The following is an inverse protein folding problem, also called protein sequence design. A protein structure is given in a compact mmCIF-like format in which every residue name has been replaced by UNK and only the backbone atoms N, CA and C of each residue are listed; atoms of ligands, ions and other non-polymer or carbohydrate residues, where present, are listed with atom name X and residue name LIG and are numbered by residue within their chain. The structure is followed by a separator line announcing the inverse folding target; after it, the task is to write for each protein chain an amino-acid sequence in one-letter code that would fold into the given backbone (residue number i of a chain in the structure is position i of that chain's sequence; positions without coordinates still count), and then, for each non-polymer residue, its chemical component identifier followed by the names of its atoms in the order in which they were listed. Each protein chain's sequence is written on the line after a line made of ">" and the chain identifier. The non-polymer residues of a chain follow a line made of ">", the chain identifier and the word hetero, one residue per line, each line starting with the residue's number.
data_IF_495572733374
#
_entry.id   IF_495572733374
#
_cell.length_a   1.000
_cell.length_b   1.000
_cell.length_c   1.000
_cell.angle_alpha   90.00
_cell.angle_beta   90.00
_cell.angle_gamma   90.00
#
_symmetry.space_group_name_H-M   'P 1'
#
loop_
_entity.id
_entity.type
_entity.pdbx_description
1 polymer ?
#
# COMPACT_ATOMS: atom_id res chain seq x y z
N UNK A 1 17.52 0.65 -5.05
CA UNK A 1 18.13 -0.49 -4.54
C UNK A 1 18.63 -1.12 -5.32
N UNK A 2 20.10 -0.82 -5.67
CA UNK A 2 20.79 -1.81 -6.67
C UNK A 2 21.11 -2.97 -5.47
N UNK A 3 20.98 -3.94 -6.59
CA UNK A 3 21.26 -5.75 -6.95
C UNK A 3 22.69 -5.67 -5.83
N UNK A 4 23.10 -5.15 -5.51
CA UNK A 4 24.93 -5.48 -5.04
C UNK A 4 25.08 -5.64 -2.99
N UNK A 5 24.23 -5.59 -2.42
CA UNK A 5 24.55 -5.46 -0.75
C UNK A 5 23.72 -6.59 0.00
N UNK A 6 23.65 -7.30 -0.96
CA UNK A 6 23.35 -9.09 -0.56
C UNK A 6 24.58 -10.09 -1.19
N UNK A 7 25.23 -9.69 -2.18
CA UNK A 7 26.17 -10.67 -2.63
C UNK A 7 27.53 -10.63 -1.17
N UNK A 8 27.37 -11.47 -0.45
CA UNK A 8 28.13 -12.44 0.83
C UNK A 8 29.72 -12.40 -0.12
N UNK A 9 30.37 -11.19 0.53
CA UNK A 9 31.75 -11.05 0.36
C UNK A 9 32.03 -12.48 1.43
N UNK A 10 31.81 -13.78 1.11
CA UNK A 10 32.39 -14.98 1.22
C UNK A 10 33.67 -15.43 0.24
N UNK A 11 34.26 -14.58 0.22
CA UNK A 11 35.88 -15.52 -0.14
C UNK A 11 36.54 -15.83 0.71
N UNK A 12 36.14 -17.23 0.35
CA UNK A 12 37.11 -18.33 1.30
C UNK A 12 36.88 -19.44 0.61
N UNK A 13 38.61 -19.51 -0.13
CA UNK A 13 39.30 -20.40 -0.75
C UNK A 13 38.49 -21.27 -0.97
N UNK A 14 38.42 -21.36 -2.27
CA UNK A 14 39.03 -22.87 -3.27
C UNK A 14 39.59 -23.49 -2.90
N UNK A 15 40.35 -24.21 -1.91
CA UNK A 15 41.42 -24.95 -2.06
C UNK A 15 40.90 -26.70 -2.77
N UNK A 16 41.31 -26.65 -3.46
CA UNK A 16 41.30 -28.38 -4.14
C UNK A 16 42.16 -29.62 -2.82
N UNK A 17 41.40 -30.41 -2.74
CA UNK A 17 41.40 -31.39 -1.90
C UNK A 17 41.01 -32.83 -2.73
N UNK A 18 41.44 -33.07 -3.17
CA UNK A 18 41.27 -34.61 -3.45
C UNK A 18 41.72 -35.51 -2.82
N UNK A 19 40.02 -36.76 -2.22
CA UNK A 19 40.13 -37.75 -1.91
C UNK A 19 39.07 -38.41 -2.38
N UNK A 20 39.66 -39.75 -3.28
CA UNK A 20 38.94 -40.74 -4.16
C UNK A 20 37.87 -41.36 -3.16
N UNK A 21 37.30 -41.72 -3.25
CA UNK A 21 36.15 -43.12 -2.58
C UNK A 21 35.63 -43.65 -3.66
N UNK A 22 35.69 -44.80 -4.52
CA UNK A 22 34.92 -45.29 -4.77
C UNK A 22 33.96 -45.97 -4.10
N UNK A 23 32.91 -46.33 -4.43
CA UNK A 23 31.71 -46.72 -3.74
C UNK A 23 30.52 -47.74 -4.72
N UNK A 24 30.89 -48.37 -4.88
CA UNK A 24 29.92 -49.43 -6.17
C UNK A 24 28.22 -49.18 -6.75
N UNK A 25 27.33 -49.57 -7.10
CA UNK A 25 26.01 -49.46 -7.65
C UNK A 25 25.28 -49.98 -6.80
N UNK A 26 24.17 -49.52 -6.16
CA UNK A 26 23.36 -50.51 -5.80
C UNK A 26 21.67 -50.54 -6.31
N UNK A 27 21.48 -51.78 -6.79
CA UNK A 27 19.94 -52.22 -7.38
C UNK A 27 19.12 -51.09 -7.02
N UNK A 28 18.38 -50.45 -7.59
CA UNK A 28 16.44 -50.19 -7.53
C UNK A 28 15.38 -50.72 -6.74
N UNK A 29 15.83 -50.59 -5.32
CA UNK A 29 14.62 -50.98 -4.49
C UNK A 29 13.42 -50.76 -4.90
N UNK A 30 12.22 -51.34 -5.14
CA UNK A 30 11.30 -50.92 -5.70
C UNK A 30 10.52 -49.94 -4.41
N UNK A 31 9.64 -49.19 -4.24
CA UNK A 31 9.12 -48.29 -3.44
C UNK A 31 7.76 -48.53 -2.90
N UNK A 32 7.30 -48.93 -1.77
CA UNK A 32 5.74 -48.89 -1.59
C UNK A 32 4.87 -48.06 -1.72
N UNK A 33 3.49 -48.17 -1.85
CA UNK A 33 2.82 -46.66 -2.14
C UNK A 33 2.86 -46.40 -0.88
N UNK A 34 3.03 -44.45 -0.79
CA UNK A 34 2.52 -44.12 0.53
C UNK A 34 1.47 -44.05 1.01
N UNK A 35 1.11 -44.56 2.59
CA UNK A 35 -0.33 -44.65 2.63
C UNK A 35 -0.41 -43.17 3.26
N UNK A 36 -1.57 -42.61 2.69
CA UNK A 36 -2.00 -41.38 3.33
C UNK A 36 -2.43 -41.00 4.23
N UNK A 37 -1.65 -40.14 5.39
CA UNK A 37 -2.10 -39.18 6.65
C UNK A 37 -2.46 -37.95 6.16
N UNK A 38 -3.88 -37.75 5.96
CA UNK A 38 -4.13 -36.14 5.90
C UNK A 38 -3.70 -36.20 7.14
N UNK A 39 -2.91 -35.06 6.87
CA UNK A 39 -2.35 -33.60 7.57
C UNK A 39 -3.39 -32.41 7.66
N UNK A 40 -3.74 -31.76 8.00
CA UNK A 40 -4.57 -30.88 8.17
C UNK A 40 -3.70 -29.76 7.71
N UNK A 41 -4.31 -28.71 6.84
CA UNK A 41 -3.59 -27.80 6.22
C UNK A 41 -3.78 -26.49 6.82
N UNK A 42 -2.62 -25.54 6.75
CA UNK A 42 -3.10 -24.33 7.53
C UNK A 42 -4.43 -23.56 7.25
N UNK A 43 -4.96 -23.32 7.85
CA UNK A 43 -6.23 -22.52 8.39
C UNK A 43 -6.24 -21.29 7.46
N UNK A 44 -6.69 -21.36 6.60
CA UNK A 44 -7.36 -20.25 5.68
C UNK A 44 -7.58 -18.92 6.88
N UNK A 45 -7.15 -17.68 6.59
CA UNK A 45 -7.50 -16.65 7.54
C UNK A 45 -9.22 -16.30 7.15
N UNK A 46 -10.27 -16.38 8.27
CA UNK A 46 -11.13 -15.97 7.85
C UNK A 46 -11.72 -15.14 6.68
N UNK A 47 -12.35 -15.46 5.53
CA UNK A 47 -12.89 -14.45 4.39
C UNK A 47 -13.97 -13.73 5.25
N UNK A 48 -13.50 -12.26 4.82
CA UNK A 48 -14.60 -11.51 4.97
C UNK A 48 -16.17 -11.83 5.06
N UNK A 49 -16.89 -12.13 6.35
CA UNK A 49 -18.04 -12.34 6.23
C UNK A 49 -19.00 -11.65 5.09
N UNK A 50 -19.44 -12.73 4.21
CA UNK A 50 -20.75 -12.73 3.23
C UNK A 50 -21.31 -12.10 3.66
N UNK A 51 -21.59 -10.67 3.40
CA UNK A 51 -22.54 -9.92 3.32
C UNK A 51 -24.03 -10.89 3.83
N UNK A 52 -24.74 -10.89 4.99
CA UNK A 52 -25.57 -11.22 5.61
C UNK A 52 -26.95 -10.40 4.91
N UNK A 53 -27.73 -11.05 4.31
CA UNK A 53 -28.90 -10.77 3.37
C UNK A 53 -29.87 -9.63 4.82
N UNK A 54 -29.72 -8.42 3.92
CA UNK A 54 -29.69 -6.83 4.26
C UNK A 54 -31.25 -6.82 3.59
N UNK A 55 -32.50 -6.72 5.00
CA UNK A 55 -34.02 -6.46 4.01
C UNK A 55 -33.89 -4.94 3.62
N UNK A 56 -33.76 -4.76 2.02
CA UNK A 56 -33.87 -3.27 1.21
C UNK A 56 -35.49 -2.73 1.65
N UNK A 57 -35.35 -1.82 2.78
CA UNK A 57 -36.89 -0.37 2.65
C UNK A 57 -36.94 0.53 2.04
N UNK A 58 -38.02 1.15 1.10
CA UNK A 58 -38.01 1.96 0.97
C UNK A 58 -37.67 3.16 2.13
N UNK A 59 -36.84 4.73 1.92
CA UNK A 59 -37.00 5.35 2.56
C UNK A 59 -38.39 6.08 2.86
N UNK A 60 -38.53 6.71 4.03
CA UNK A 60 -39.33 7.52 4.94
C UNK A 60 -39.36 9.06 4.02
N UNK A 61 -40.32 9.17 4.01
CA UNK A 61 -40.30 10.76 2.90
C UNK A 61 -39.62 11.79 3.38
N UNK A 62 -39.61 11.87 4.60
CA UNK A 62 -38.62 13.14 5.46
C UNK A 62 -37.52 12.82 5.43
N UNK A 63 -37.09 11.41 5.32
CA UNK A 63 -35.91 10.99 5.58
C UNK A 63 -34.98 10.79 4.47
N UNK A 64 -34.62 12.22 3.68
CA UNK A 64 -33.87 12.65 2.96
C UNK A 64 -32.46 12.85 3.01
N UNK A 65 -31.66 11.88 2.22
CA UNK A 65 -30.15 11.98 2.47
C UNK A 65 -30.09 13.20 2.04
N UNK A 66 -28.70 13.73 2.73
CA UNK A 66 -27.87 14.76 2.59
C UNK A 66 -26.61 15.00 2.95
N UNK A 67 -25.51 16.16 2.49
CA UNK A 67 -24.33 15.85 3.18
C UNK A 67 -23.66 14.96 2.53
N UNK A 68 -22.37 15.08 3.34
CA UNK A 68 -21.89 14.36 2.46
C UNK A 68 -21.38 12.71 3.07
N UNK A 69 -21.24 11.56 2.13
CA UNK A 69 -21.01 10.46 2.37
C UNK A 69 -19.54 10.15 1.85
N UNK A 70 -18.96 9.31 2.58
CA UNK A 70 -17.86 8.41 2.13
C UNK A 70 -18.42 7.09 1.59
N UNK A 71 -18.05 6.90 -0.03
CA UNK A 71 -18.37 5.48 -0.06
C UNK A 71 -16.99 5.06 -0.59
N UNK A 72 -17.05 3.77 -0.24
CA UNK A 72 -15.63 2.86 -0.73
C UNK A 72 -16.17 1.58 -1.53
N UNK A 73 -15.23 1.42 -2.64
CA UNK A 73 -15.32 0.70 -3.67
C UNK A 73 -14.16 -0.48 -3.40
N UNK A 74 -14.74 -1.80 -3.84
CA UNK A 74 -13.44 -2.56 -3.18
C UNK A 74 -13.66 -3.83 -4.25
N UNK A 75 -12.51 -4.36 -4.52
CA UNK A 75 -12.38 -5.63 -5.49
C UNK A 75 -11.32 -6.77 -4.91
N UNK A 76 -11.70 -8.38 -4.90
CA UNK A 76 -10.62 -8.96 -3.92
C UNK A 76 -9.66 -8.69 -4.96
N UNK A 77 -8.05 -8.30 -3.93
CA UNK A 77 -7.01 -8.02 -4.53
C UNK A 77 -6.48 -6.84 -5.85
N UNK A 78 -7.54 -5.98 -5.41
CA UNK A 78 -7.44 -4.18 -6.24
C UNK A 78 -7.58 -3.49 -5.50
N UNK A 79 -6.80 -2.32 -5.47
CA UNK A 79 -7.12 -1.05 -4.72
C UNK A 79 -8.56 -1.05 -4.21
N UNK A 80 -8.53 -0.39 -3.45
CA UNK A 80 -9.72 0.45 -2.81
C UNK A 80 -9.75 1.82 -3.30
N UNK A 81 -11.14 1.81 -4.08
CA UNK A 81 -11.52 3.44 -4.59
C UNK A 81 -12.36 4.59 -3.48
N UNK A 82 -11.70 5.18 -3.08
CA UNK A 82 -12.50 5.90 -1.75
C UNK A 82 -13.12 7.57 -2.61
N UNK A 83 -14.30 7.34 -2.29
CA UNK A 83 -14.60 8.84 -2.72
C UNK A 83 -15.76 9.63 -2.25
N UNK A 84 -16.01 10.85 -2.23
CA UNK A 84 -16.84 11.41 -1.06
C UNK A 84 -18.51 12.25 -1.99
N UNK A 85 -19.41 11.80 -1.59
CA UNK A 85 -20.47 12.38 -2.41
C UNK A 85 -21.08 13.31 -1.63
N UNK A 86 -21.11 14.39 -2.11
CA UNK A 86 -21.69 15.88 -1.76
C UNK A 86 -23.44 15.81 -1.97
N UNK A 87 -24.13 15.16 -1.37
CA UNK A 87 -25.39 15.15 -1.87
C UNK A 87 -26.36 16.53 -1.68
N UNK A 88 -27.26 16.77 -2.60
CA UNK A 88 -27.96 18.03 -2.24
C UNK A 88 -29.15 18.00 -2.86
N UNK A 89 -30.52 18.03 -2.73
CA UNK A 89 -31.39 17.82 -2.72
C UNK A 89 -31.93 18.88 -4.49
N UNK A 90 -32.61 18.40 -5.53
CA UNK A 90 -32.44 19.14 -6.49
C UNK A 90 -33.66 19.50 -6.41
N UNK A 91 -34.43 19.81 -5.27
CA UNK A 91 -35.69 20.38 -5.47
C UNK A 91 -36.52 20.19 -4.40
N UNK A 92 -37.34 21.17 -3.80
CA UNK A 92 -37.97 20.82 -2.06
C UNK A 92 -39.20 19.93 -1.89
N UNK A 93 -39.62 19.26 -2.98
CA UNK A 93 -40.40 18.14 -3.04
C UNK A 93 -39.61 16.92 -2.93
N UNK A 94 -40.39 16.22 -1.62
CA UNK A 94 -39.49 14.83 -1.12
C UNK A 94 -39.40 13.85 -1.95
N UNK A 95 -40.09 13.63 -2.82
CA UNK A 95 -39.48 12.69 -3.89
C UNK A 95 -38.55 13.10 -5.08
N UNK A 96 -38.21 14.55 -5.11
CA UNK A 96 -37.35 15.09 -6.17
C UNK A 96 -35.47 14.23 -5.78
N UNK A 97 -35.15 13.82 -6.80
CA UNK A 97 -33.75 13.73 -7.23
C UNK A 97 -32.73 14.42 -6.34
N UNK A 98 -31.53 13.54 -6.05
CA UNK A 98 -30.12 14.12 -5.30
C UNK A 98 -29.38 14.49 -6.45
N UNK A 99 -28.96 15.64 -6.28
CA UNK A 99 -27.58 15.85 -7.26
C UNK A 99 -26.47 15.59 -6.07
N UNK A 100 -25.22 15.03 -6.49
CA UNK A 100 -24.26 14.37 -6.19
C UNK A 100 -22.82 15.59 -6.53
N UNK A 101 -21.96 16.51 -5.58
CA UNK A 101 -21.02 16.45 -6.49
C UNK A 101 -19.88 15.26 -5.71
N UNK A 102 -19.18 14.68 -6.69
CA UNK A 102 -18.36 13.29 -6.33
C UNK A 102 -16.89 13.92 -6.59
N UNK A 103 -15.94 13.34 -4.89
CA UNK A 103 -14.90 14.20 -4.88
C UNK A 103 -13.80 13.27 -4.35
N UNK A 104 -12.84 13.86 -4.67
CA UNK A 104 -11.31 12.39 -3.76
C UNK A 104 -11.73 12.55 -2.44
N UNK A 105 -11.50 11.74 -1.77
CA UNK A 105 -11.15 11.81 0.20
C UNK A 105 -9.80 13.39 0.67
N UNK A 106 -9.33 13.78 -0.48
CA UNK A 106 -8.66 14.70 -0.19
C UNK A 106 -9.41 16.46 -0.58
N UNK A 107 -10.76 16.29 -1.49
CA UNK A 107 -11.67 17.45 -2.02
C UNK A 107 -11.67 17.63 -2.68
N UNK A 108 -10.92 16.91 -3.74
CA UNK A 108 -10.41 17.26 -5.21
C UNK A 108 -12.06 16.96 -5.90
N UNK A 109 -12.47 17.84 -6.88
CA UNK A 109 -13.86 17.09 -7.53
C UNK A 109 -13.13 16.33 -8.70
N UNK A 110 -14.02 15.31 -8.34
CA UNK A 110 -14.09 14.49 -9.28
C UNK A 110 -15.12 14.28 -10.78
N UNK A 111 -16.34 14.79 -9.98
CA UNK A 111 -17.74 14.51 -11.44
C UNK A 111 -18.49 15.14 -10.34
N UNK A 112 -19.67 15.30 -11.46
CA UNK A 112 -21.49 15.31 -10.78
C UNK A 112 -22.36 14.16 -11.18
N UNK A 113 -23.10 14.12 -10.64
CA UNK A 113 -23.89 12.81 -10.44
C UNK A 113 -25.36 13.05 -10.09
N UNK A 114 -26.97 12.36 -10.68
CA UNK A 114 -28.24 12.13 -10.21
C UNK A 114 -28.29 11.33 -9.45
N UNK A 115 -28.60 11.33 -8.39
CA UNK A 115 -29.12 9.92 -7.97
C UNK A 115 -31.02 10.21 -8.28
N UNK A 116 -31.54 9.54 -9.17
CA UNK A 116 -32.91 9.64 -9.59
C UNK A 116 -33.93 8.53 -8.50
N UNK A 117 -34.97 9.54 -7.70
CA UNK A 117 -35.80 8.42 -6.94
C UNK A 117 -37.11 7.97 -7.21
N UNK A 118 -36.79 6.97 -7.13
CA UNK A 118 -37.97 5.29 -7.65
C UNK A 118 -38.54 4.51 -6.33
N UNK A 119 -39.41 3.89 -6.97
CA UNK A 119 -39.90 3.38 -5.21
C UNK A 119 -39.27 3.29 -3.81
N UNK A 120 -39.50 4.62 -3.80
CA UNK A 120 -38.71 4.94 -2.15
C UNK A 120 -37.39 4.64 -2.30
N UNK A 121 -36.38 4.71 -3.32
CA UNK A 121 -35.07 5.14 -3.02
C UNK A 121 -34.57 5.81 -4.11
N UNK A 122 -32.90 5.92 -3.47
CA UNK A 122 -32.43 6.90 -4.60
C UNK A 122 -31.43 5.97 -5.39
N UNK A 123 -31.64 5.87 -6.69
CA UNK A 123 -30.81 5.06 -7.64
C UNK A 123 -29.59 6.09 -8.21
N UNK A 124 -28.67 5.71 -9.05
CA UNK A 124 -27.65 6.25 -9.23
C UNK A 124 -27.12 4.88 -10.43
N UNK A 125 -26.94 5.31 -11.77
CA UNK A 125 -26.66 4.68 -12.68
C UNK A 125 -25.92 5.61 -13.81
N UNK A 126 -24.60 5.73 -13.99
CA UNK A 126 -23.27 6.16 -14.58
C UNK A 126 -22.20 5.28 -15.34
N UNK A 127 -22.44 5.65 -16.81
CA UNK A 127 -21.43 5.43 -17.56
C UNK A 127 -20.05 5.92 -17.96
N UNK A 128 -18.88 6.03 -17.62
CA UNK A 128 -17.99 6.81 -18.07
C UNK A 128 -17.11 5.91 -19.28
N UNK A 129 -17.05 7.16 -20.12
CA UNK A 129 -15.85 6.31 -20.92
C UNK A 129 -14.83 7.46 -21.69
N UNK A 130 -13.56 6.75 -21.70
CA UNK A 130 -12.52 7.13 -21.78
C UNK A 130 -11.85 6.54 -23.02
N UNK A 131 -10.50 7.45 -23.53
CA UNK A 131 -10.00 6.93 -24.45
C UNK A 131 -8.74 6.67 -23.74
N UNK A 132 -7.51 5.60 -23.04
CA UNK A 132 -6.49 5.32 -22.51
C UNK A 132 -5.29 5.27 -23.43
N UNK A 133 -4.12 5.88 -22.58
CA UNK A 133 -3.06 4.72 -23.19
C UNK A 133 -2.81 3.18 -22.55
N UNK A 134 -2.31 2.53 -23.29
CA UNK A 134 -2.46 1.17 -22.86
C UNK A 134 -1.02 0.84 -22.93
N UNK A 135 -0.28 0.38 -21.64
CA UNK A 135 1.09 -0.44 -21.30
C UNK A 135 0.93 -1.50 -22.11
N UNK A 136 2.01 -1.92 -22.75
CA UNK A 136 2.44 -3.53 -23.42
C UNK A 136 3.59 -3.33 -22.97
N UNK A 137 3.57 -5.04 -22.60
CA UNK A 137 5.59 -5.34 -22.05
C UNK A 137 6.62 -5.10 -22.49
N UNK A 138 6.11 -4.24 -24.33
CA UNK A 138 7.37 -3.64 -25.48
C UNK A 138 7.51 -2.01 -25.03
N UNK A 139 6.26 -1.57 -25.42
CA UNK A 139 6.10 -0.44 -24.79
C UNK A 139 4.54 0.51 -24.70
N UNK A 140 3.94 1.96 -24.57
CA UNK A 140 3.43 2.09 -24.41
C UNK A 140 2.39 2.91 -25.72
N UNK A 141 1.35 2.26 -25.68
CA UNK A 141 0.32 2.32 -27.05
C UNK A 141 -0.53 3.56 -26.53
N UNK A 142 -0.05 4.78 -27.37
CA UNK A 142 -1.20 5.94 -27.05
C UNK A 142 -2.43 5.53 -27.46
N UNK A 143 -3.65 6.07 -26.62
CA UNK A 143 -4.78 5.39 -27.32
C UNK A 143 -5.16 4.43 -27.67
N UNK A 144 -4.56 3.49 -27.00
CA UNK A 144 -4.18 2.11 -27.32
C UNK A 144 -5.45 1.04 -27.03
N UNK A 145 -6.26 1.59 -25.92
CA UNK A 145 -7.76 1.36 -25.01
C UNK A 145 -8.95 2.27 -24.97
N UNK A 146 -9.84 1.63 -24.73
CA UNK A 146 -11.21 2.28 -24.04
C UNK A 146 -11.39 1.87 -22.92
N UNK A 147 -11.58 2.31 -21.63
CA UNK A 147 -11.65 2.40 -20.60
C UNK A 147 -13.35 2.52 -19.67
N UNK A 148 -14.22 1.67 -19.68
CA UNK A 148 -15.50 1.76 -19.58
C UNK A 148 -15.91 1.67 -18.12
N UNK A 149 -16.15 2.22 -17.36
CA UNK A 149 -16.67 2.38 -15.63
C UNK A 149 -18.01 2.28 -15.95
N UNK A 150 -19.04 1.17 -15.30
CA UNK A 150 -19.95 1.42 -15.15
C UNK A 150 -20.14 1.51 -13.52
N UNK A 151 -20.74 2.17 -12.89
CA UNK A 151 -21.23 2.83 -11.32
C UNK A 151 -22.64 3.04 -11.38
N UNK A 152 -23.67 2.11 -10.55
CA UNK A 152 -24.68 1.50 -10.34
C UNK A 152 -24.86 1.54 -8.34
N UNK A 153 -25.17 2.50 -8.02
CA UNK A 153 -25.11 3.36 -6.67
C UNK A 153 -27.12 3.04 -5.87
N UNK A 154 -26.82 2.54 -5.11
CA UNK A 154 -28.66 2.99 -4.19
C UNK A 154 -28.20 3.13 -3.03
N UNK A 155 -29.19 4.28 -2.29
CA UNK A 155 -29.51 4.85 -1.30
C UNK A 155 -30.85 4.22 -0.55
N UNK A 156 -30.54 3.39 0.44
CA UNK A 156 -32.09 2.92 0.76
C UNK A 156 -31.93 2.53 2.10
N UNK A 157 -33.21 2.25 2.91
CA UNK A 157 -33.21 1.90 4.48
C UNK A 157 -32.29 0.11 4.61
N UNK A 158 -31.43 0.40 4.97
CA UNK A 158 -31.16 -1.13 5.48
C UNK A 158 -31.35 -1.45 6.55
N UNK A 159 -31.84 -2.71 6.42
CA UNK A 159 -31.97 -3.52 7.90
C UNK A 159 -31.37 -4.66 7.97
N UNK A 160 -30.45 -4.87 9.29
CA UNK A 160 -29.92 -6.19 9.45
C UNK A 160 -30.25 -7.23 9.90
N UNK A 161 -30.35 -9.02 9.72
CA UNK A 161 -31.46 -9.71 9.70
C UNK A 161 -31.43 -10.09 11.12
N UNK A 162 -32.55 -10.30 11.86
CA UNK A 162 -32.65 -10.29 13.34
C UNK A 162 -32.35 -8.58 13.95
N UNK A 163 -32.84 -7.52 13.30
CA UNK A 163 -32.64 -6.50 14.18
C UNK A 163 -33.60 -5.59 13.81
N UNK A 164 -34.26 -4.38 14.62
CA UNK A 164 -35.41 -3.74 13.89
C UNK A 164 -34.56 -2.07 13.49
N UNK A 165 -33.24 -2.32 13.65
CA UNK A 165 -32.76 -0.70 13.53
C UNK A 165 -32.90 -0.97 11.69
N UNK A 166 -32.99 0.29 11.36
CA UNK A 166 -32.83 0.87 9.92
C UNK A 166 -32.06 1.50 9.81
N UNK A 167 -30.53 1.24 8.79
CA UNK A 167 -30.10 2.51 8.58
C UNK A 167 -30.13 2.93 7.09
N UNK A 168 -29.56 3.93 7.06
CA UNK A 168 -29.83 4.62 5.55
C UNK A 168 -28.28 4.83 5.17
N UNK A 169 -27.93 3.39 4.05
CA UNK A 169 -26.34 3.40 3.46
C UNK A 169 -26.68 3.85 2.26
N UNK A 170 -25.62 3.63 1.14
CA UNK A 170 -25.37 3.52 -0.11
C UNK A 170 -24.25 2.22 0.17
N UNK A 171 -25.63 1.64 -1.33
CA UNK A 171 -24.71 0.25 -1.93
C UNK A 171 -25.10 0.13 -3.14
N UNK A 172 -23.67 -0.72 -3.40
CA UNK A 172 -23.87 -0.95 -5.23
C UNK A 172 -22.54 -1.54 -5.88
N UNK A 173 -22.53 -1.15 -6.64
CA UNK A 173 -20.85 -1.96 -7.48
C UNK A 173 -20.62 -1.02 -8.89
N UNK A 174 -19.37 -1.08 -9.15
CA UNK A 174 -18.82 -0.49 -10.48
C UNK A 174 -18.17 -1.80 -10.83
N UNK A 175 -18.04 -1.68 -12.02
CA UNK A 175 -17.90 -2.57 -12.99
C UNK A 175 -16.72 -1.67 -14.22
N UNK A 176 -15.58 -1.66 -13.88
CA UNK A 176 -14.62 -1.26 -14.78
C UNK A 176 -14.33 -2.38 -16.13
N UNK A 177 -14.27 -1.62 -17.46
CA UNK A 177 -13.60 -2.57 -18.00
C UNK A 177 -12.43 -1.69 -19.37
N UNK A 178 -11.38 -2.35 -19.37
CA UNK A 178 -10.97 -1.78 -20.36
C UNK A 178 -10.92 -2.80 -21.60
N UNK A 179 -10.73 -2.43 -23.07
CA UNK A 179 -10.94 -3.35 -24.50
C UNK A 179 -9.71 -2.57 -25.15
N UNK A 180 -8.80 -2.65 -25.62
CA UNK A 180 -8.28 -2.74 -26.76
C UNK A 180 -9.11 -2.24 -27.92
N UNK A 181 -7.91 -1.49 -28.70
CA UNK A 181 -8.34 -0.83 -30.21
C UNK A 181 -7.46 -1.59 -30.81
N UNK A 182 -8.60 -2.57 -31.59
CA UNK A 182 -7.88 -3.33 -32.72
C UNK A 182 -6.99 -4.56 -31.74
N UNK A 183 -5.93 -5.31 -32.53
CA UNK A 183 -4.81 -6.25 -32.00
C UNK A 183 -3.56 -5.20 -31.91
N UNK A 184 -3.44 -4.33 -30.93
CA UNK A 184 -2.28 -3.68 -30.35
C UNK A 184 -1.43 -4.85 -28.87
N UNK A 185 -1.71 -6.09 -28.76
CA UNK A 185 -1.29 -6.64 -27.68
C UNK A 185 -1.61 -5.85 -26.33
N UNK A 186 -2.56 -4.78 -26.26
CA UNK A 186 -3.27 -4.67 -25.08
C UNK A 186 -4.07 -6.11 -24.32
N UNK A 187 -4.00 -6.06 -23.18
CA UNK A 187 -4.71 -7.13 -21.93
C UNK A 187 -6.34 -6.33 -21.77
N UNK A 188 -7.42 -7.26 -22.31
CA UNK A 188 -8.82 -6.48 -21.88
C UNK A 188 -8.45 -7.28 -20.37
N UNK A 189 -9.15 -6.07 -19.80
CA UNK A 189 -9.54 -6.59 -17.71
C UNK A 189 -10.64 -6.45 -17.84
N UNK A 190 -11.35 -6.52 -16.83
CA UNK A 190 -12.37 -6.56 -16.00
C UNK A 190 -12.46 -6.41 -14.55
N UNK A 191 -12.90 -5.64 -13.87
CA UNK A 191 -12.99 -5.39 -12.69
C UNK A 191 -14.22 -4.88 -11.88
N UNK A 192 -14.81 -6.10 -11.20
CA UNK A 192 -15.98 -5.65 -10.21
C UNK A 192 -15.44 -5.05 -8.70
N UNK A 193 -15.65 -4.14 -8.47
CA UNK A 193 -16.03 -3.31 -7.26
C UNK A 193 -17.60 -3.42 -6.55
N UNK A 194 -17.09 -3.85 -4.55
CA UNK A 194 -18.42 -3.70 -4.29
C UNK A 194 -18.43 -1.81 -3.64
N UNK A 195 -19.54 -1.85 -3.41
CA UNK A 195 -19.88 -0.15 -3.09
C UNK A 195 -20.57 -0.35 -1.60
N UNK A 196 -19.72 0.30 -0.84
CA UNK A 196 -20.02 0.63 0.58
C UNK A 196 -20.33 2.32 1.05
N UNK A 197 -21.17 3.11 1.26
CA UNK A 197 -20.93 4.35 1.76
C UNK A 197 -21.66 4.66 2.85
N UNK A 198 -21.58 5.46 3.70
CA UNK A 198 -21.98 5.90 4.50
C UNK A 198 -21.95 7.55 5.10
N UNK A 199 -22.83 8.45 5.81
CA UNK A 199 -23.02 9.69 6.33
C UNK A 199 -21.56 10.10 6.78
N UNK A 200 -21.35 11.14 6.70
CA UNK A 200 -19.70 11.18 6.80
C UNK A 200 -20.26 12.78 7.02
N UNK A 201 -19.11 13.21 8.59
CA UNK A 201 -18.42 14.81 8.68
C UNK A 201 -17.58 15.08 7.73
N UNK A 202 -17.47 15.53 6.43
CA UNK A 202 -16.77 16.76 6.32
C UNK A 202 -16.18 17.18 7.16
N UNK A 203 -14.68 16.84 7.14
CA UNK A 203 -13.97 17.87 8.47
C UNK A 203 -14.42 19.46 7.87
N UNK A 204 -14.95 20.22 8.54
CA UNK A 204 -15.26 21.40 8.42
C UNK A 204 -13.84 21.89 7.83
N UNK A 205 -13.78 22.41 6.34
CA UNK A 205 -12.90 23.30 5.82
C UNK A 205 -12.53 24.14 7.25
N UNK A 206 -11.18 23.77 7.55
CA UNK A 206 -10.66 24.51 8.73
C UNK A 206 -10.77 25.99 8.53
N UNK A 207 -11.45 27.13 9.39
CA UNK A 207 -11.76 28.50 8.94
C UNK A 207 -10.37 28.81 8.94
N UNK A 208 -10.33 29.64 7.76
CA UNK A 208 -9.06 30.32 7.48
C UNK A 208 -8.40 31.02 8.37
N UNK A 209 -6.89 29.88 8.80
CA UNK A 209 -5.61 30.63 9.98
C UNK A 209 -5.34 31.27 9.58
N UNK A 210 -5.24 32.52 10.44
CA UNK A 210 -4.60 33.99 10.22
C UNK A 210 -2.69 33.39 9.46
N UNK A 211 -2.82 33.73 8.44
CA UNK A 211 -1.36 34.47 7.54
C UNK A 211 -0.17 34.12 8.42
N UNK A 212 0.12 32.59 8.14
CA UNK A 212 1.37 31.64 9.39
C UNK A 212 2.37 32.27 8.41
N UNK A 213 3.30 33.65 10.08
CA UNK A 213 4.58 33.77 9.89
C UNK A 213 5.35 32.39 9.62
N UNK A 214 6.27 32.61 8.34
CA UNK A 214 7.15 32.03 8.14
C UNK A 214 7.78 31.36 8.35
N UNK A 215 7.56 29.93 9.33
CA UNK A 215 8.66 29.04 9.73
C UNK A 215 9.12 27.52 8.84
N UNK A 216 9.70 27.31 7.83
CA UNK A 216 10.16 26.07 7.33
C UNK A 216 10.68 25.05 7.56
N UNK A 217 10.02 24.31 8.71
CA UNK A 217 10.06 23.16 9.35
C UNK A 217 8.77 22.64 10.01
N UNK A 218 8.48 21.72 9.26
CA UNK A 218 7.54 21.27 9.88
C UNK A 218 7.24 20.91 11.51
N UNK A 219 6.75 21.27 12.59
CA UNK A 219 7.19 21.06 13.86
C UNK A 219 7.34 19.37 14.05
N UNK A 220 8.12 18.56 14.68
CA UNK A 220 8.11 17.59 15.22
C UNK A 220 9.19 16.69 14.42
N UNK A 221 8.90 16.82 12.92
CA UNK A 221 10.31 15.93 12.20
C UNK A 221 11.56 15.97 11.86
N UNK A 222 12.13 15.29 13.27
CA UNK A 222 13.12 15.49 13.08
C UNK A 222 14.18 14.15 13.14
N UNK A 223 15.51 13.92 13.66
CA UNK A 223 16.23 13.03 13.85
C UNK A 223 15.83 12.21 14.99
N UNK A 224 15.61 12.91 16.05
CA UNK A 224 15.04 12.27 17.36
C UNK A 224 13.27 11.37 17.00
N UNK A 225 12.47 12.35 15.71
CA UNK A 225 11.34 11.19 15.43
C UNK A 225 11.81 10.00 15.42
N UNK A 226 12.50 9.98 14.77
CA UNK A 226 12.96 8.56 13.70
C UNK A 226 13.85 7.95 14.89
N UNK A 227 14.82 8.28 15.97
CA UNK A 227 15.66 7.70 17.01
C UNK A 227 16.99 7.71 16.43
N UNK A 228 17.61 6.84 16.90
CA UNK A 228 19.20 6.71 17.08
C UNK A 228 20.00 5.84 15.66
N UNK A 229 20.73 6.59 15.17
CA UNK A 229 21.56 5.36 13.88
C UNK A 229 20.33 5.98 12.53
N UNK A 230 19.76 7.29 12.43
CA UNK A 230 19.03 7.79 11.47
C UNK A 230 19.60 9.28 10.90
N UNK A 231 20.07 9.18 9.34
CA UNK A 231 20.29 9.91 8.63
C UNK A 231 18.96 10.76 7.66
N UNK A 232 19.06 11.80 8.02
CA UNK A 232 17.35 12.27 7.11
C UNK A 232 18.03 13.30 6.14
N UNK A 233 18.27 13.10 4.84
CA UNK A 233 18.28 13.56 3.72
C UNK A 233 16.78 13.92 3.33
N UNK A 234 16.75 15.10 2.13
CA UNK A 234 15.72 15.87 1.29
C UNK A 234 15.77 16.24 0.08
N UNK A 235 14.81 16.18 -0.52
CA UNK A 235 14.79 16.73 -1.57
C UNK A 235 13.49 17.69 -1.92
N UNK A 236 13.65 18.85 -2.80
CA UNK A 236 12.77 19.55 -2.99
C UNK A 236 11.42 19.36 -3.74
N UNK A 237 10.32 19.89 -3.32
CA UNK A 237 9.25 19.94 -3.72
C UNK A 237 8.78 21.45 -4.35
N UNK A 238 8.07 21.62 -4.95
CA UNK A 238 7.34 23.09 -5.48
C UNK A 238 5.86 22.56 -5.71
N UNK A 239 5.24 23.82 -5.97
CA UNK A 239 3.58 23.66 -6.20
C UNK A 239 3.03 24.52 -5.05
N UNK A 240 2.00 25.17 -5.43
CA UNK A 240 1.26 26.45 -5.09
C UNK A 240 -0.23 25.22 -4.91
N UNK A 241 -0.77 24.17 -5.08
CA UNK A 241 -1.70 23.40 -4.42
C UNK A 241 -1.35 21.74 -4.36
N UNK A 242 -2.16 21.05 -3.95
CA UNK A 242 -1.91 19.88 -3.53
C UNK A 242 -1.22 18.44 -5.31
N UNK A 243 -2.06 19.04 -6.26
CA UNK A 243 -1.72 17.96 -7.49
C UNK A 243 -0.57 18.76 -7.92
N UNK A 244 -0.12 20.12 -7.69
CA UNK A 244 1.10 21.00 -8.03
C UNK A 244 2.26 19.91 -7.44
N UNK A 245 2.05 19.81 -6.25
CA UNK A 245 3.29 19.14 -4.87
C UNK A 245 3.03 17.79 -5.51
N UNK A 246 2.10 16.79 -5.82
CA UNK A 246 2.23 15.46 -6.05
C UNK A 246 2.95 15.29 -7.54
N UNK A 247 2.78 16.02 -8.03
CA UNK A 247 3.42 16.31 -9.40
C UNK A 247 4.66 16.74 -9.64
N UNK A 248 5.22 17.52 -8.51
CA UNK A 248 6.29 17.80 -8.09
C UNK A 248 7.12 16.74 -7.19
N UNK A 249 6.44 15.95 -6.44
CA UNK A 249 7.31 14.26 -5.49
C UNK A 249 7.50 12.82 -6.78
N UNK A 250 6.44 13.46 -8.00
CA UNK A 250 6.49 12.15 -9.08
C UNK A 250 7.55 12.62 -9.99
N UNK A 251 7.90 13.73 -10.18
CA UNK A 251 8.85 14.24 -11.05
C UNK A 251 10.84 14.34 -9.84
N UNK A 252 10.45 14.82 -8.75
CA UNK A 252 11.76 14.96 -8.02
C UNK A 252 12.07 13.87 -6.90
N UNK A 253 11.08 13.22 -7.03
CA UNK A 253 11.33 12.03 -5.28
C UNK A 253 12.15 11.22 -5.88
N UNK A 254 13.01 9.87 -4.91
CA UNK A 254 14.03 9.14 -5.01
C UNK A 254 13.24 7.91 -5.86
N UNK A 255 14.26 7.37 -6.70
CA UNK A 255 13.71 5.97 -7.59
C UNK A 255 12.94 5.18 -6.48
N UNK A 256 11.98 4.56 -6.45
CA UNK A 256 12.01 3.36 -5.79
C UNK A 256 12.24 1.84 -7.07
N UNK A 257 12.82 1.17 -7.14
CA UNK A 257 13.16 0.05 -8.11
C UNK A 257 12.46 -0.86 -8.05
N UNK A 258 11.55 -0.77 -6.73
CA UNK A 258 10.47 -2.03 -6.52
C UNK A 258 9.64 -1.73 -7.06
N UNK A 259 9.26 -0.30 -6.58
CA UNK A 259 7.32 0.25 -7.67
C UNK A 259 7.70 1.14 -9.09
N UNK A 260 9.24 0.75 -9.60
CA UNK A 260 10.13 1.54 -10.84
C UNK A 260 8.92 2.80 -10.80
N UNK A 261 8.79 3.31 -9.80
CA UNK A 261 8.56 5.16 -10.24
C UNK A 261 8.97 5.65 -9.34
N UNK A 262 9.01 6.83 -9.19
CA UNK A 262 9.54 8.03 -7.88
C UNK A 262 8.43 7.80 -6.46
N UNK A 263 9.42 7.62 -5.44
CA UNK A 263 8.35 7.50 -4.49
C UNK A 263 8.41 9.01 -3.45
N UNK A 264 7.19 9.04 -2.93
CA UNK A 264 7.54 10.48 -2.11
C UNK A 264 8.80 10.19 -1.06
N UNK A 265 8.74 9.17 -0.12
CA UNK A 265 9.75 8.84 0.77
C UNK A 265 10.19 7.62 0.45
N UNK A 266 11.60 7.24 0.90
CA UNK A 266 12.32 5.98 0.85
C UNK A 266 13.40 6.14 2.02
N UNK A 267 12.91 4.89 3.22
CA UNK A 267 14.21 4.20 4.19
C UNK A 267 14.83 3.29 2.94
N UNK A 268 16.03 4.01 3.21
CA UNK A 268 17.12 3.05 2.96
C UNK A 268 18.53 2.63 4.02
N UNK A 269 18.43 1.24 4.18
CA UNK A 269 18.90 0.23 5.20
C UNK A 269 19.67 -0.44 4.67
N UNK A 270 20.94 0.21 6.04
CA UNK A 270 22.68 -0.82 5.98
C UNK A 270 22.36 -1.50 7.19
N UNK A 271 22.86 -3.15 6.83
CA UNK A 271 23.20 -3.88 8.07
C UNK A 271 24.86 -3.30 8.81
N UNK A 272 25.26 -3.32 9.87
CA UNK A 272 26.52 -3.66 9.77
C UNK A 272 26.86 -4.48 11.24
N UNK A 273 27.58 -5.56 10.80
CA UNK A 273 28.30 -6.64 11.54
C UNK A 273 29.40 -6.28 12.40
N UNK A 274 29.41 -7.01 13.31
CA UNK A 274 30.32 -6.83 14.48
C UNK A 274 30.34 -7.99 15.11
N UNK A 275 31.08 -8.85 14.34
CA UNK A 275 31.63 -10.22 14.66
C UNK A 275 32.25 -11.08 13.71
N UNK A 276 33.19 -11.66 13.91
CA UNK A 276 34.10 -12.74 12.71
C UNK A 276 33.80 -13.90 13.25
N UNK A 277 34.26 -14.85 12.13
CA UNK A 277 34.51 -16.15 12.50
C UNK A 277 35.72 -16.49 12.63
N UNK A 278 36.26 -16.98 13.97
CA UNK A 278 37.96 -17.65 14.02
C UNK A 278 38.13 -18.72 14.11
N UNK A 279 39.00 -19.15 13.72
CA UNK A 279 39.45 -20.80 13.14
C UNK A 279 39.14 -21.32 12.25
N UNK A 280 39.27 -22.62 12.06
CA UNK A 280 38.63 -23.08 10.72
C UNK A 280 38.15 -25.11 11.14
N UNK A 281 37.55 -25.45 10.28
CA UNK A 281 37.07 -26.73 10.51
C UNK A 281 36.41 -27.01 11.88
N UNK A 282 36.78 -27.68 13.07
CA UNK A 282 36.02 -28.14 14.19
C UNK A 282 36.60 -26.94 15.59
N UNK A 283 37.87 -26.03 15.07
CA UNK A 283 37.93 -24.87 15.57
C UNK A 283 37.48 -23.36 15.74
N UNK A 284 36.25 -23.37 14.42
CA UNK A 284 35.97 -22.55 14.24
C UNK A 284 34.94 -22.03 14.89
N UNK A 285 34.28 -21.13 15.46
CA UNK A 285 33.86 -20.27 16.22
C UNK A 285 33.32 -19.15 16.42
N UNK A 286 32.01 -18.79 16.13
CA UNK A 286 31.90 -16.81 16.21
C UNK A 286 32.11 -16.09 17.19
N UNK A 287 32.91 -14.88 16.78
CA UNK A 287 33.68 -14.32 17.85
C UNK A 287 32.89 -12.93 17.62
N UNK A 288 31.89 -12.27 18.88
CA UNK A 288 31.41 -10.96 18.59
C UNK A 288 32.37 -10.13 18.80
N UNK A 289 32.74 -8.90 17.84
CA UNK A 289 34.00 -8.11 18.32
C UNK A 289 33.39 -6.61 19.33
N UNK A 290 32.11 -6.46 19.02
CA UNK A 290 30.95 -5.67 19.71
C UNK A 290 29.32 -6.03 19.97
N UNK A 291 28.85 -5.52 20.69
CA UNK A 291 27.62 -5.67 21.19
C UNK A 291 26.66 -4.55 20.66
N UNK A 292 25.18 -4.62 20.17
CA UNK A 292 25.17 -5.77 19.64
C UNK A 292 25.87 -5.88 18.27
N UNK A 293 25.93 -7.26 18.29
CA UNK A 293 26.43 -7.93 17.00
C UNK A 293 26.03 -7.26 15.55
N UNK A 294 24.77 -7.38 15.37
CA UNK A 294 24.57 -6.42 14.06
C UNK A 294 23.33 -5.27 14.56
N UNK A 295 24.05 -3.99 13.70
CA UNK A 295 22.98 -3.50 14.11
C UNK A 295 22.43 -2.83 12.27
N UNK A 296 21.77 -1.78 12.69
CA UNK A 296 21.42 -0.31 11.30
C UNK A 296 21.49 0.60 10.99
N UNK A 297 22.15 0.78 9.89
CA UNK A 297 22.30 2.51 9.54
C UNK A 297 21.40 2.92 8.81
N UNK A 298 20.29 3.73 9.02
CA UNK A 298 19.44 4.37 8.25
C UNK A 298 19.76 5.43 7.53
N UNK A 299 19.13 5.75 6.27
CA UNK A 299 18.91 7.08 5.72
C UNK A 299 17.36 7.33 4.95
N UNK A 300 16.82 8.11 5.56
CA UNK A 300 15.07 8.86 5.08
C UNK A 300 15.48 9.75 4.47
N UNK A 301 15.05 9.62 3.50
CA UNK A 301 14.80 10.40 2.55
C UNK A 301 13.24 11.07 2.30
N UNK A 302 12.99 12.55 3.24
CA UNK A 302 12.03 13.08 2.87
C UNK A 302 11.45 14.18 1.58
N UNK A 303 10.46 14.13 1.16
CA UNK A 303 10.29 15.53 0.35
C UNK A 303 10.41 17.04 1.44
N UNK A 304 10.88 17.95 0.58
CA UNK A 304 11.27 19.34 1.41
C UNK A 304 9.91 20.04 0.74
N UNK A 305 8.57 20.82 0.84
CA UNK A 305 7.95 21.56 0.48
C UNK A 305 8.66 23.13 0.80
N UNK A 306 8.62 24.20 -0.40
CA UNK A 306 8.90 25.64 0.17
C UNK A 306 8.13 26.04 -0.18
N UNK A 307 6.99 26.55 0.00
CA UNK A 307 5.77 27.22 -0.25
C UNK A 307 5.75 28.99 -1.23
N UNK A 308 5.46 28.42 -2.59
CA UNK A 308 5.43 30.18 -2.91
C UNK A 308 4.66 30.76 -2.18
N UNK A 309 4.89 31.86 -2.33
CA UNK A 309 3.82 33.76 -1.91
C UNK A 309 2.19 33.24 -2.36
N UNK A 310 1.34 33.42 -1.43
CA UNK A 310 -0.14 32.91 -1.23
C UNK A 310 -0.67 32.00 -1.80
N UNK A 311 0.22 30.82 -1.30
CA UNK A 311 -0.16 30.05 -0.99
C UNK A 311 -1.74 29.56 0.12
N UNK A 312 -2.83 28.82 -0.25
CA UNK A 312 -3.84 28.73 0.53
C UNK A 312 -3.67 28.36 1.64
N UNK A 313 -4.13 28.56 2.82
CA UNK A 313 -3.94 27.74 3.93
C UNK A 313 -4.54 26.24 4.23
N UNK A 314 -5.35 26.07 3.24
CA UNK A 314 -5.93 24.71 3.43
C UNK A 314 -4.62 23.78 2.52
N UNK A 315 -4.09 24.16 1.76
CA UNK A 315 -2.77 23.60 0.87
C UNK A 315 -1.72 23.08 2.05
N UNK A 316 -1.69 24.12 2.75
CA UNK A 316 -0.37 24.15 3.73
C UNK A 316 -0.55 23.03 4.58
N UNK A 317 -1.99 23.10 5.42
CA UNK A 317 -2.33 22.42 6.16
C UNK A 317 -2.25 20.98 5.83
N UNK A 318 -2.93 20.59 4.75
CA UNK A 318 -2.75 18.99 3.64
C UNK A 318 -1.58 18.77 4.17
N UNK A 319 -0.42 19.71 3.28
CA UNK A 319 1.13 19.39 3.08
C UNK A 319 1.30 18.76 4.98
N UNK A 320 0.88 19.45 5.99
CA UNK A 320 1.79 19.14 7.20
C UNK A 320 1.23 17.65 7.57
N UNK A 321 -0.02 17.55 7.04
CA UNK A 321 -0.56 16.10 7.41
C UNK A 321 0.00 15.43 6.85
N UNK A 322 0.08 15.54 5.43
CA UNK A 322 0.60 14.65 4.45
C UNK A 322 2.07 14.27 4.80
N UNK A 323 2.67 15.16 5.40
CA UNK A 323 4.55 14.77 5.90
C UNK A 323 4.48 14.02 7.16
N UNK A 324 3.73 14.58 7.93
CA UNK A 324 3.50 13.80 9.36
C UNK A 324 2.97 12.28 8.72
N UNK A 325 1.75 11.74 8.05
CA UNK A 325 1.89 10.28 7.62
C UNK A 325 2.90 9.86 6.81
N UNK A 326 3.87 10.41 6.19
CA UNK A 326 5.18 9.42 5.45
C UNK A 326 5.92 9.59 6.39
N UNK A 327 6.43 10.65 7.41
CA UNK A 327 7.48 9.99 8.11
C UNK A 327 6.76 8.74 9.37
N UNK A 328 5.40 8.98 9.98
CA UNK A 328 5.22 7.52 10.53
C UNK A 328 5.45 6.40 9.69
N UNK A 329 4.96 6.46 8.50
CA UNK A 329 5.27 5.56 7.74
C UNK A 329 6.79 4.70 7.21
N UNK A 330 7.85 6.02 7.06
CA UNK A 330 9.19 5.73 7.53
C UNK A 330 9.60 5.25 8.55
N UNK A 331 9.03 5.86 9.33
CA UNK A 331 9.57 5.41 11.28
C UNK A 331 9.41 3.94 11.17
N UNK A 332 7.83 3.15 10.76
CA UNK A 332 7.82 1.85 11.02
C UNK A 332 8.75 0.97 10.23
N UNK A 333 9.24 1.24 9.08
CA UNK A 333 10.45 0.50 8.51
C UNK A 333 12.10 0.77 9.35
N UNK A 334 11.88 1.73 10.21
CA UNK A 334 13.55 1.42 10.95
C UNK A 334 12.43 0.98 12.58
N UNK A 335 11.71 0.82 12.38
CA UNK A 335 11.22 0.04 14.12
C UNK A 335 11.48 -1.05 13.57
N UNK A 336 11.02 -1.19 12.52
CA UNK A 336 11.29 -3.20 11.79
C UNK A 336 12.42 -3.61 11.68
N UNK A 337 13.12 -3.00 11.13
CA UNK A 337 14.74 -3.09 10.86
C UNK A 337 15.44 -3.03 12.26
N UNK A 338 15.02 -2.56 13.24
CA UNK A 338 15.60 -2.34 14.62
C UNK A 338 15.07 -3.43 15.24
N UNK A 339 13.56 -3.94 15.65
CA UNK A 339 13.18 -5.24 15.79
C UNK A 339 14.21 -6.27 14.91
N UNK A 340 14.67 -6.32 13.32
CA UNK A 340 15.23 -7.64 13.23
C UNK A 340 16.61 -7.85 13.41
N UNK A 341 17.27 -6.31 13.77
CA UNK A 341 18.45 -6.27 14.25
C UNK A 341 18.75 -7.26 15.69
N UNK A 342 17.66 -7.08 16.70
CA UNK A 342 17.69 -7.73 17.91
C UNK A 342 17.98 -9.29 17.17
N UNK A 343 17.03 -9.82 16.49
CA UNK A 343 16.75 -11.41 16.21
C UNK A 343 17.87 -11.85 15.44
N UNK A 344 18.79 -11.06 14.64
CA UNK A 344 20.10 -11.22 14.09
C UNK A 344 20.69 -11.25 15.23
N UNK A 345 21.39 -10.38 16.05
CA UNK A 345 22.21 -10.02 17.27
C UNK A 345 22.35 -12.10 17.69
N UNK A 346 20.83 -11.81 18.26
CA UNK A 346 20.64 -13.50 19.31
C UNK A 346 20.87 -14.83 18.04
N UNK A 347 21.02 -14.37 16.78
CA UNK A 347 21.28 -15.48 16.16
C UNK A 347 22.78 -15.63 15.88
N UNK A 348 23.22 -14.59 16.04
CA UNK A 348 24.71 -14.40 15.69
C UNK A 348 25.41 -15.20 17.43
N UNK A 349 24.82 -15.11 18.11
CA UNK A 349 25.18 -15.01 19.83
C UNK A 349 25.66 -16.26 20.14
N UNK A 350 24.23 -17.31 19.13
CA UNK A 350 24.07 -18.75 19.80
C UNK A 350 24.44 -19.81 18.29
N UNK A 351 24.81 -19.21 17.46
CA UNK A 351 25.43 -20.10 16.05
C UNK A 351 26.74 -20.43 16.44
N UNK A 352 27.03 -21.50 15.37
CA UNK A 352 28.23 -21.82 14.87
C UNK A 352 28.89 -21.41 13.42
N UNK A 353 29.91 -21.28 13.59
CA UNK A 353 30.51 -21.06 11.79
C UNK A 353 29.50 -21.78 10.91
N UNK A 354 28.84 -22.88 11.01
CA UNK A 354 28.64 -23.84 10.40
C UNK A 354 27.43 -23.42 9.79
N UNK A 355 26.41 -22.31 10.48
CA UNK A 355 24.87 -22.35 11.40
C UNK A 355 24.80 -20.81 10.89
N UNK A 356 25.38 -19.77 10.78
CA UNK A 356 25.57 -18.22 11.46
C UNK A 356 24.99 -17.78 9.47
N UNK A 357 25.67 -18.16 8.88
CA UNK A 357 25.21 -17.40 7.26
C UNK A 357 23.49 -18.02 7.08
N UNK A 358 23.07 -19.68 7.43
CA UNK A 358 21.84 -19.57 6.91
C UNK A 358 20.52 -19.26 7.95
N UNK A 359 21.09 -18.97 9.12
CA UNK A 359 20.20 -18.26 10.33
C UNK A 359 20.27 -17.13 10.00
N UNK A 360 20.91 -16.31 9.64
CA UNK A 360 21.00 -14.58 9.31
C UNK A 360 20.19 -14.36 8.07
N UNK A 361 20.46 -15.65 7.13
CA UNK A 361 19.92 -15.58 5.79
C UNK A 361 18.38 -15.53 5.96
N UNK A 362 17.61 -16.37 6.98
CA UNK A 362 16.38 -16.99 7.41
C UNK A 362 15.58 -15.64 7.94
N UNK A 363 16.57 -14.75 8.58
CA UNK A 363 16.07 -14.00 9.19
C UNK A 363 16.08 -12.98 8.71
N UNK A 364 16.64 -12.19 7.88
CA UNK A 364 16.57 -11.54 6.85
C UNK A 364 15.82 -11.52 5.53
N UNK A 365 15.58 -12.74 5.40
CA UNK A 365 14.27 -13.08 4.34
C UNK A 365 12.66 -12.62 5.07
N UNK A 366 12.54 -13.01 5.90
CA UNK A 366 11.43 -12.64 7.12
C UNK A 366 11.31 -11.34 7.39
N UNK A 367 12.58 -10.38 7.76
CA UNK A 367 12.17 -9.02 7.60
C UNK A 367 12.07 -8.35 6.32
N UNK A 368 12.65 -8.69 5.51
CA UNK A 368 12.50 -8.47 4.17
C UNK A 368 11.23 -8.64 3.59
N UNK A 369 10.52 -10.05 4.30
CA UNK A 369 8.91 -10.36 3.71
C UNK A 369 8.15 -9.20 4.95
N UNK A 370 8.51 -8.85 6.01
CA UNK A 370 7.43 -8.05 6.58
C UNK A 370 7.37 -6.76 6.36
N UNK A 371 8.68 -6.10 5.55
CA UNK A 371 8.64 -4.80 4.91
C UNK A 371 8.30 -4.70 3.71
N UNK A 372 8.11 -5.45 3.10
CA UNK A 372 7.02 -5.94 1.70
C UNK A 372 5.46 -6.09 2.02
N UNK A 373 5.23 -6.60 3.02
CA UNK A 373 3.88 -7.12 3.68
C UNK A 373 3.59 -5.46 4.14
N UNK A 374 4.30 -5.24 4.85
CA UNK A 374 4.02 -3.13 5.17
C UNK A 374 3.59 -2.17 4.26
N UNK A 375 4.42 -2.14 3.39
CA UNK A 375 4.41 -1.70 2.18
C UNK A 375 3.59 -1.85 1.42
N UNK A 376 2.82 -2.84 0.68
CA UNK A 376 2.06 -3.56 0.41
C UNK A 376 1.09 -3.40 1.08
N UNK A 377 0.57 -3.42 1.88
CA UNK A 377 -0.61 -3.19 2.81
C UNK A 377 -1.42 -1.32 2.87
N UNK A 378 -0.63 -0.58 2.74
CA UNK A 378 -0.83 0.54 2.61
C UNK A 378 -1.00 1.00 1.37
N UNK A 379 0.59 0.96 0.54
CA UNK A 379 -0.05 1.36 -1.04
C UNK A 379 0.68 0.34 -2.03
N UNK A 380 0.95 -0.50 -1.82
CA UNK A 380 1.37 -1.51 -3.11
C UNK A 380 0.64 -1.79 -3.46
N UNK A 381 -0.69 -2.66 -2.98
CA UNK A 381 -2.09 -3.08 -3.70
C UNK A 381 -2.60 -1.95 -4.37
N UNK A 382 -2.60 -0.66 -3.86
CA UNK A 382 -2.95 0.35 -4.71
C UNK A 382 -2.17 0.93 -6.33
N UNK A 383 -0.78 0.25 -6.13
CA UNK A 383 0.10 0.68 -7.34
C UNK A 383 -0.04 -0.82 -8.16
N UNK A 384 -1.25 -1.89 -7.55
CA UNK A 384 -0.63 -3.35 -8.52
C UNK A 384 0.79 -4.16 -8.16
N UNK A 385 1.25 -3.53 -7.07
CA UNK A 385 2.12 -3.95 -6.51
C UNK A 385 2.09 -5.63 -6.17
N UNK A 386 3.17 -6.68 -6.16
CA UNK A 386 2.30 -8.14 -5.41
C UNK A 386 4.20 -8.10 -4.74
N UNK A 387 4.13 -8.86 -3.31
CA UNK A 387 4.92 -9.78 -1.94
C UNK A 387 6.47 -9.94 -3.24
N UNK A 388 5.45 -10.77 -4.18
CA UNK A 388 6.52 -11.57 -5.19
C UNK A 388 7.58 -10.75 -6.16
N UNK A 389 7.16 -9.22 -6.32
CA UNK A 389 7.62 -8.35 -6.82
C UNK A 389 8.32 -7.18 -5.98
N UNK A 390 7.79 -7.91 -5.00
CA UNK A 390 9.27 -6.47 -3.86
C UNK A 390 9.89 -7.52 -3.50
N UNK A 391 9.82 -8.96 -2.98
CA UNK A 391 10.72 -10.04 -2.45
C UNK A 391 11.78 -10.17 -4.29
N UNK A 392 11.36 -9.97 -5.01
CA UNK A 392 12.59 -10.06 -6.44
C UNK A 392 13.34 -8.91 -6.47
N UNK A 393 13.72 -7.90 -5.87
CA UNK A 393 14.25 -6.63 -5.88
C UNK A 393 14.88 -6.93 -4.76
#
# INVERSE_FOLDING_TARGET
>A
MTRRNFALAVALATLAGACGGTTSPSTPGSIPPPTGSATPGPTQPPRSPVPTPATILALETASRPSGPWAVTFQSPGTESVREVYLLSAACPAPTCDLGATIQTWSGDRLGTATFTFDDGMYRLEVEEREVIDCPTPVETIADGATWVSHTSLLIAGYRAAGTAVVKVDIRGTRTVSVTPVGDNGCIPEKIEYIANGQETELAAAPTATPRPTRTTSVPGISKNFFGSGVTIETYRVGGASPGEIIASIRSNGPYSDWAKTRAEAVTRVVPKYRFELVGTGASCHVSITTRPAVIYVYTITLPRWSPPTGVAGSTISWWNDEIQSVARHERHHVELFRAGATRLSGAVASSTCANVGSRLATIGRDINRQNCEFDLKEYGTAMGLTLSSCLAN
#
